data_IF_988178507651
#
_entry.id   IF_988178507651
#
_cell.length_a   1.000
_cell.length_b   1.000
_cell.length_c   1.000
_cell.angle_alpha   90.00
_cell.angle_beta   90.00
_cell.angle_gamma   90.00
#
_symmetry.space_group_name_H-M   'P 1'
#
loop_
_entity.id
_entity.type
_entity.pdbx_description
1 polymer ?
#
# COMPACT_ATOMS: atom_id res chain seq x y z
N UNK A 1 -32.86 -34.18 2.94
CA UNK A 1 -32.31 -33.30 1.58
C UNK A 1 -32.39 -31.79 1.77
N UNK A 2 -33.46 -31.19 2.46
CA UNK A 2 -33.73 -29.54 2.33
C UNK A 2 -32.65 -28.71 3.09
N UNK A 3 -31.94 -29.10 4.11
CA UNK A 3 -31.00 -27.96 4.85
C UNK A 3 -29.12 -27.99 3.81
N UNK A 4 -29.02 -29.09 3.17
CA UNK A 4 -27.88 -28.75 2.87
C UNK A 4 -27.57 -27.54 1.34
N UNK A 5 -28.90 -27.81 0.84
CA UNK A 5 -29.41 -26.49 -0.11
C UNK A 5 -28.97 -25.04 0.17
N UNK A 6 -29.36 -25.11 1.32
CA UNK A 6 -29.90 -23.51 1.81
C UNK A 6 -28.52 -23.23 2.14
N UNK A 7 -27.43 -24.29 2.77
CA UNK A 7 -26.19 -23.69 3.69
C UNK A 7 -25.24 -23.50 2.10
N UNK A 8 -25.14 -24.59 1.02
CA UNK A 8 -24.71 -23.92 0.20
C UNK A 8 -24.70 -22.43 -0.59
N UNK A 9 -26.04 -21.93 -0.86
CA UNK A 9 -26.29 -20.53 -1.06
C UNK A 9 -26.11 -19.76 -0.03
N UNK A 10 -26.04 -20.10 1.25
CA UNK A 10 -25.72 -19.02 2.06
C UNK A 10 -24.38 -18.66 1.81
N UNK A 11 -23.02 -19.59 1.43
CA UNK A 11 -21.77 -19.60 1.26
C UNK A 11 -21.81 -18.58 -0.13
N UNK A 12 -22.55 -19.68 -1.19
CA UNK A 12 -22.17 -18.58 -1.99
C UNK A 12 -22.71 -17.32 -2.52
N UNK A 13 -23.58 -16.80 -1.40
CA UNK A 13 -24.06 -15.46 -1.14
C UNK A 13 -23.22 -14.42 -0.58
N UNK A 14 -22.05 -14.96 0.33
CA UNK A 14 -21.52 -14.28 1.05
C UNK A 14 -20.26 -14.17 0.10
N UNK A 15 -19.74 -15.40 -0.62
CA UNK A 15 -18.59 -15.23 -1.69
C UNK A 15 -19.01 -13.85 -2.31
N UNK A 16 -20.26 -13.99 -2.51
CA UNK A 16 -20.34 -12.96 -3.67
C UNK A 16 -20.31 -11.25 -3.69
N UNK A 17 -20.79 -11.48 -2.54
CA UNK A 17 -20.73 -10.21 -1.76
C UNK A 17 -19.73 -9.74 -1.38
N UNK A 18 -18.38 -10.47 -0.89
CA UNK A 18 -17.28 -10.03 -0.73
C UNK A 18 -15.97 -9.85 -2.13
N UNK A 19 -16.34 -10.58 -2.97
CA UNK A 19 -16.30 -10.42 -4.38
C UNK A 19 -16.55 -8.96 -4.83
N UNK A 20 -17.98 -9.13 -4.80
CA UNK A 20 -18.61 -7.31 -4.85
C UNK A 20 -17.56 -5.97 -4.37
N UNK A 21 -17.39 -6.44 -3.00
CA UNK A 21 -16.42 -5.92 -2.47
C UNK A 21 -15.28 -5.02 -2.60
N UNK A 22 -14.73 -6.42 -2.87
CA UNK A 22 -13.40 -6.52 -3.28
C UNK A 22 -13.32 -5.79 -4.62
N UNK A 23 -13.98 -5.70 -5.75
CA UNK A 23 -14.23 -5.27 -6.64
C UNK A 23 -14.73 -3.93 -6.94
N UNK A 24 -15.61 -3.51 -5.95
CA UNK A 24 -15.69 -1.67 -5.72
C UNK A 24 -14.46 -0.84 -5.09
N UNK A 25 -14.41 -1.69 -4.36
CA UNK A 25 -12.45 -1.28 -3.25
C UNK A 25 -11.29 -1.33 -4.60
N UNK A 26 -11.27 -2.00 -5.47
CA UNK A 26 -10.45 -1.82 -6.83
C UNK A 26 -10.58 -0.96 -7.93
N UNK A 27 -12.25 -0.67 -8.33
CA UNK A 27 -12.30 0.02 -8.92
C UNK A 27 -12.29 1.37 -8.24
N UNK A 28 -12.79 1.45 -6.95
CA UNK A 28 -12.19 3.15 -6.34
C UNK A 28 -10.97 3.19 -5.96
N UNK A 29 -10.05 2.56 -6.28
CA UNK A 29 -8.43 2.63 -6.33
C UNK A 29 -7.51 2.81 -7.96
N UNK A 30 -8.56 2.15 -9.22
CA UNK A 30 -8.17 2.71 -10.32
C UNK A 30 -8.20 3.83 -10.80
N UNK A 31 -9.28 4.76 -10.36
CA UNK A 31 -9.04 5.95 -10.88
C UNK A 31 -7.96 7.19 -10.22
N UNK A 32 -7.83 6.75 -8.95
CA UNK A 32 -6.59 7.74 -8.58
C UNK A 32 -5.35 8.18 -9.17
N UNK A 33 -5.58 8.92 -10.15
CA UNK A 33 -4.08 9.24 -10.42
C UNK A 33 -2.91 9.38 -9.85
N UNK A 34 -1.86 8.42 -10.00
CA UNK A 34 -0.67 8.46 -8.90
C UNK A 34 0.16 10.48 -9.47
N UNK A 35 0.70 10.55 -8.03
CA UNK A 35 1.19 11.68 -8.14
C UNK A 35 2.86 11.37 -8.47
N UNK A 36 3.09 12.37 -9.77
CA UNK A 36 4.79 12.35 -9.98
C UNK A 36 5.88 12.36 -9.07
N UNK A 37 6.65 11.51 -9.84
CA UNK A 37 8.15 11.14 -8.90
C UNK A 37 8.71 12.37 -8.41
N UNK A 38 8.47 13.21 -9.20
CA UNK A 38 8.92 14.97 -9.33
C UNK A 38 8.27 16.05 -8.84
N UNK A 39 7.25 15.37 -7.83
CA UNK A 39 6.55 16.16 -7.23
C UNK A 39 7.04 16.54 -5.47
N UNK A 40 6.49 17.62 -4.98
CA UNK A 40 7.39 18.00 -3.97
C UNK A 40 6.57 16.85 -2.77
N UNK A 41 5.43 16.57 -2.96
CA UNK A 41 4.60 15.50 -2.01
C UNK A 41 5.15 14.57 -1.61
N UNK A 42 5.30 13.74 -3.15
CA UNK A 42 5.90 12.75 -3.02
C UNK A 42 7.53 12.38 -2.79
N UNK A 43 8.75 13.62 -3.35
CA UNK A 43 9.98 13.69 -2.53
C UNK A 43 9.63 13.64 -0.74
N UNK A 44 8.69 14.39 -0.29
CA UNK A 44 8.55 14.56 1.41
C UNK A 44 8.24 13.27 1.73
N UNK A 45 7.29 12.41 1.07
CA UNK A 45 6.84 11.48 1.51
C UNK A 45 7.55 10.17 1.34
N UNK A 46 8.62 10.00 0.11
CA UNK A 46 9.68 9.34 0.20
C UNK A 46 10.93 9.47 1.22
N UNK A 47 11.20 10.82 1.97
CA UNK A 47 11.83 11.26 2.81
C UNK A 47 10.92 10.55 4.15
N UNK A 48 10.17 10.92 4.47
CA UNK A 48 9.49 10.45 5.72
C UNK A 48 9.23 8.54 5.87
N UNK A 49 9.59 7.90 4.78
CA UNK A 49 9.59 6.63 4.95
C UNK A 49 10.87 6.03 5.53
N UNK A 50 12.25 7.56 4.44
CA UNK A 50 13.48 6.64 5.08
C UNK A 50 13.70 6.49 6.32
N UNK A 51 12.98 8.24 6.90
CA UNK A 51 12.72 8.56 8.36
C UNK A 51 12.64 7.20 9.20
N UNK A 52 11.57 6.65 9.30
CA UNK A 52 10.76 5.46 9.44
C UNK A 52 11.63 4.67 9.66
N UNK A 53 12.17 3.84 8.20
CA UNK A 53 13.28 2.63 7.95
C UNK A 53 14.12 2.83 8.77
N UNK A 54 15.08 4.31 9.09
CA UNK A 54 16.12 4.67 10.01
C UNK A 54 16.12 4.52 11.39
N UNK A 55 14.91 5.32 11.87
CA UNK A 55 14.74 5.31 13.65
C UNK A 55 14.17 4.22 13.93
N UNK A 56 13.20 3.43 13.57
CA UNK A 56 12.79 2.40 13.71
C UNK A 56 13.33 1.13 13.66
N UNK A 57 14.89 1.25 12.86
CA UNK A 57 15.25 0.25 12.74
C UNK A 57 15.12 -0.70 11.56
N UNK A 58 13.73 -0.71 10.61
CA UNK A 58 13.13 -1.05 9.69
C UNK A 58 14.20 -1.49 8.84
N UNK A 59 13.83 -3.26 8.09
CA UNK A 59 14.84 -3.32 6.39
C UNK A 59 14.15 -2.65 5.63
N UNK A 60 15.10 -2.10 4.48
CA UNK A 60 14.85 -1.00 3.22
C UNK A 60 13.39 -2.19 2.44
N UNK A 61 13.34 -3.40 2.62
CA UNK A 61 11.93 -4.32 1.97
C UNK A 61 10.49 -4.06 2.59
N UNK A 62 10.73 -3.33 3.76
CA UNK A 62 9.42 -2.97 4.30
C UNK A 62 8.32 -2.42 3.58
N UNK A 63 8.95 -1.63 2.60
CA UNK A 63 8.15 -1.03 1.20
C UNK A 63 7.52 -2.13 0.53
N UNK A 64 7.85 -2.83 0.14
CA UNK A 64 7.12 -4.41 -0.30
C UNK A 64 6.41 -5.52 0.39
N UNK A 65 6.31 -5.01 1.84
CA UNK A 65 5.60 -5.34 2.88
C UNK A 65 4.36 -4.90 2.13
N UNK A 66 3.30 -6.38 2.12
CA UNK A 66 1.52 -6.01 1.88
C UNK A 66 0.91 -5.41 2.83
N UNK A 67 1.24 -5.43 4.07
CA UNK A 67 0.94 -4.74 5.02
C UNK A 67 1.01 -2.96 4.91
N UNK A 68 1.85 -2.97 4.70
CA UNK A 68 2.33 -1.14 4.41
C UNK A 68 1.95 -0.49 3.16
N UNK A 69 2.12 -1.53 2.43
CA UNK A 69 1.59 -1.13 1.06
C UNK A 69 -0.16 -0.94 1.45
N UNK A 70 -1.26 -1.28 2.01
CA UNK A 70 -1.85 -1.27 2.49
C UNK A 70 -2.64 -0.41 2.93
N UNK A 71 -2.10 -0.36 4.26
CA UNK A 71 -1.89 1.23 4.94
C UNK A 71 -1.93 1.90 4.13
N UNK A 72 -0.47 2.38 3.47
CA UNK A 72 0.03 3.78 2.14
C UNK A 72 -1.49 3.62 1.80
N UNK A 73 -1.86 2.62 0.89
CA UNK A 73 -2.70 2.86 0.33
C UNK A 73 -4.04 3.36 0.30
N UNK A 74 -4.33 3.20 1.70
CA UNK A 74 -5.84 3.52 2.21
C UNK A 74 -5.42 4.64 2.97
N UNK A 75 -4.42 5.13 3.25
CA UNK A 75 -4.05 6.63 3.77
C UNK A 75 -3.96 8.04 2.98
N UNK A 76 -3.20 7.65 2.10
CA UNK A 76 -2.84 8.20 0.87
C UNK A 76 -2.96 7.23 -0.46
N UNK A 77 -3.51 7.01 -1.20
CA UNK A 77 -3.95 5.67 -2.33
C UNK A 77 -3.40 6.92 -3.46
N UNK A 78 -3.02 8.04 -3.77
CA UNK A 78 -2.36 8.99 -4.89
C UNK A 78 -0.88 8.76 -4.71
N UNK A 79 0.21 8.52 -3.69
CA UNK A 79 1.11 8.14 -3.07
C UNK A 79 1.84 6.68 -3.68
N UNK A 80 3.12 6.73 -4.05
CA UNK A 80 3.46 5.83 -4.45
C UNK A 80 4.96 5.11 -3.74
N UNK A 81 5.04 4.02 -3.39
CA UNK A 81 5.40 3.57 -2.14
C UNK A 81 7.20 3.37 -2.78
N UNK A 82 8.29 4.43 -2.16
CA UNK A 82 9.62 4.32 -2.96
C UNK A 82 10.24 2.70 -2.95
N UNK A 83 10.93 2.81 -3.74
CA UNK A 83 11.34 1.08 -4.12
C UNK A 83 12.88 1.38 -2.90
N UNK A 84 13.21 0.01 -2.29
CA UNK A 84 14.26 -0.03 -1.27
C UNK A 84 15.47 0.64 -1.64
N UNK A 85 16.06 0.69 -3.65
CA UNK A 85 17.12 1.37 -3.19
C UNK A 85 16.80 3.03 -3.56
N UNK A 86 15.72 3.28 -3.35
CA UNK A 86 15.17 4.81 -3.14
C UNK A 86 15.47 5.15 -1.69
N UNK A 87 15.27 4.35 -1.24
CA UNK A 87 15.27 4.55 0.29
C UNK A 87 16.49 4.85 0.56
N UNK A 88 17.66 3.47 0.40
CA UNK A 88 18.83 3.45 0.58
C UNK A 88 19.70 5.14 -0.03
N UNK A 89 19.33 5.14 -1.34
CA UNK A 89 20.12 6.51 -1.81
C UNK A 89 19.69 7.84 -1.05
N UNK A 90 18.58 8.36 -0.54
CA UNK A 90 17.88 8.89 0.75
C UNK A 90 18.60 9.46 2.00
N UNK A 91 18.68 7.72 2.71
CA UNK A 91 19.70 7.57 3.72
C UNK A 91 21.00 7.67 3.31
N UNK A 92 21.71 7.55 2.21
CA UNK A 92 23.00 7.81 1.85
C UNK A 92 23.22 9.43 1.53
N UNK A 93 21.78 10.36 0.71
CA UNK A 93 21.96 11.71 0.59
C UNK A 93 21.76 12.32 2.30
N UNK A 94 21.58 11.63 3.36
CA UNK A 94 21.12 12.52 4.59
C UNK A 94 22.10 12.42 5.88
N UNK A 95 22.67 10.58 5.55
CA UNK A 95 24.10 10.20 6.09
C UNK A 95 25.15 10.61 5.29
N UNK A 96 25.58 11.40 4.44
CA UNK A 96 26.30 12.30 3.73
C UNK A 96 26.76 13.26 4.29
N UNK A 97 27.52 13.57 5.93
CA UNK A 97 27.48 14.96 6.40
C UNK A 97 28.74 15.72 5.22
N UNK A 98 28.64 16.75 5.19
CA UNK A 98 30.03 17.35 4.18
C UNK A 98 31.01 16.93 5.11
#
# INVERSE_FOLDING_TARGET
MVHLKEVEEFGAKRQRTLDTTVAVFRQQQATKQKVPASSDIQKSFNRYVAEIVALDNLPLSVTKGLGFRRLTEFLKPELNLPSPRTISRQLEEELSIP
#
